data_IF_634611440807
#
_entry.id   IF_634611440807
#
_cell.length_a   1.000
_cell.length_b   1.000
_cell.length_c   1.000
_cell.angle_alpha   90.00
_cell.angle_beta   90.00
_cell.angle_gamma   90.00
#
_symmetry.space_group_name_H-M   'P 1'
#
loop_
_entity.id
_entity.type
_entity.pdbx_description
1 polymer ?
#
# COMPACT_ATOMS: atom_id res chain seq x y z
N UNK A 1 56.33 11.10 -13.69
CA UNK A 1 55.26 10.50 -13.82
C UNK A 1 54.59 9.42 -13.85
N UNK A 2 53.97 9.21 -12.67
CA UNK A 2 53.10 8.33 -12.02
C UNK A 2 52.26 7.81 -13.09
N UNK A 3 52.32 6.63 -13.77
CA UNK A 3 50.74 6.09 -14.64
C UNK A 3 49.82 5.57 -13.50
N UNK A 4 48.75 6.21 -13.37
CA UNK A 4 47.60 5.56 -12.54
C UNK A 4 47.03 5.08 -13.63
N UNK A 5 47.12 3.68 -13.14
CA UNK A 5 45.79 2.58 -14.20
C UNK A 5 44.41 3.11 -14.10
N UNK A 6 43.60 3.11 -14.42
CA UNK A 6 42.26 3.67 -13.95
C UNK A 6 42.05 1.85 -13.96
N UNK A 7 41.49 1.33 -13.23
CA UNK A 7 40.67 0.24 -12.97
C UNK A 7 39.38 0.67 -13.33
N UNK A 8 39.20 0.27 -14.44
CA UNK A 8 37.27 -0.05 -14.75
C UNK A 8 36.25 -0.28 -13.82
N UNK A 9 35.38 0.63 -13.62
CA UNK A 9 33.98 -0.21 -13.14
C UNK A 9 33.50 -1.21 -12.81
N UNK A 10 33.15 -1.93 -11.91
CA UNK A 10 32.34 -3.30 -10.99
C UNK A 10 31.15 -2.93 -11.84
N UNK A 11 30.69 -3.99 -13.29
CA UNK A 11 29.87 -4.19 -14.19
C UNK A 11 29.03 -5.10 -12.98
N UNK A 12 28.00 -4.40 -12.62
CA UNK A 12 27.01 -4.95 -11.77
C UNK A 12 25.92 -5.97 -12.56
N UNK A 13 25.83 -5.98 -13.97
CA UNK A 13 25.12 -6.74 -14.95
C UNK A 13 25.69 -8.30 -14.88
N UNK A 14 27.63 -8.26 -14.55
CA UNK A 14 27.84 -9.71 -15.39
C UNK A 14 28.69 -10.22 -14.26
N UNK A 15 29.30 -11.81 -14.28
CA UNK A 15 30.04 -12.19 -12.81
C UNK A 15 30.93 -13.08 -13.41
N UNK A 16 32.29 -12.84 -13.37
CA UNK A 16 33.27 -13.42 -13.49
C UNK A 16 33.14 -15.28 -13.06
N UNK A 17 33.03 -16.11 -13.82
CA UNK A 17 32.73 -17.73 -13.85
C UNK A 17 34.09 -18.55 -14.13
N UNK A 18 34.49 -19.27 -12.75
CA UNK A 18 35.65 -20.17 -13.29
C UNK A 18 35.07 -21.51 -13.20
N UNK A 19 34.98 -22.40 -14.09
CA UNK A 19 35.29 -23.98 -13.74
C UNK A 19 36.39 -24.41 -14.19
N UNK A 20 37.11 -25.78 -13.35
CA UNK A 20 37.85 -26.88 -13.82
C UNK A 20 37.57 -27.81 -14.01
N UNK A 21 37.57 -28.67 -15.53
CA UNK A 21 36.79 -29.86 -15.60
C UNK A 21 37.82 -30.51 -16.36
N UNK A 22 37.50 -32.07 -15.91
CA UNK A 22 39.05 -32.72 -16.19
C UNK A 22 38.50 -33.47 -17.97
N UNK A 23 39.86 -33.58 -18.52
CA UNK A 23 39.42 -34.39 -20.06
C UNK A 23 37.95 -35.49 -19.76
N UNK A 24 37.56 -35.71 -20.68
CA UNK A 24 36.33 -36.40 -20.94
C UNK A 24 36.56 -37.18 -22.73
N UNK A 25 35.92 -38.70 -22.80
CA UNK A 25 35.74 -39.34 -24.16
C UNK A 25 34.78 -38.57 -24.88
N UNK A 26 33.63 -38.10 -24.32
CA UNK A 26 32.68 -37.70 -24.92
C UNK A 26 32.79 -35.97 -25.69
N UNK A 27 34.36 -35.64 -25.46
CA UNK A 27 34.75 -34.16 -26.34
C UNK A 27 33.86 -33.35 -25.87
N UNK A 28 32.83 -33.48 -25.00
CA UNK A 28 31.20 -32.51 -24.62
C UNK A 28 31.78 -32.24 -23.12
N UNK A 29 31.59 -30.92 -22.87
CA UNK A 29 31.94 -30.48 -21.64
C UNK A 29 30.93 -29.17 -21.31
N UNK A 30 30.55 -29.18 -20.32
CA UNK A 30 29.20 -28.14 -19.59
C UNK A 30 29.64 -27.46 -18.96
N UNK A 31 29.57 -25.89 -19.48
CA UNK A 31 29.88 -24.66 -18.48
C UNK A 31 28.92 -25.07 -17.29
N UNK A 32 29.18 -24.16 -15.82
CA UNK A 32 28.71 -24.21 -14.62
C UNK A 32 27.69 -23.11 -15.05
N UNK A 33 27.35 -21.74 -15.07
CA UNK A 33 26.77 -21.08 -15.75
C UNK A 33 26.17 -20.84 -17.10
N UNK A 34 25.03 -19.98 -17.06
CA UNK A 34 23.87 -19.83 -18.12
C UNK A 34 24.08 -18.60 -18.53
N UNK A 35 23.83 -17.91 -19.74
CA UNK A 35 23.69 -16.63 -20.35
C UNK A 35 25.45 -15.90 -20.77
N UNK A 36 26.51 -16.99 -20.71
CA UNK A 36 27.54 -16.41 -21.24
C UNK A 36 27.82 -15.41 -22.34
N UNK A 37 28.44 -14.57 -21.79
CA UNK A 37 28.90 -13.14 -22.76
C UNK A 37 30.01 -14.17 -24.10
N UNK A 38 29.55 -13.68 -24.63
CA UNK A 38 30.17 -14.44 -26.05
C UNK A 38 31.56 -14.16 -26.26
N UNK A 39 32.60 -14.67 -26.55
CA UNK A 39 34.12 -14.21 -27.02
C UNK A 39 34.53 -13.73 -25.05
N UNK A 40 34.09 -14.28 -24.08
CA UNK A 40 34.53 -13.50 -23.01
C UNK A 40 35.23 -14.85 -22.26
N UNK A 41 34.99 -16.05 -23.18
CA UNK A 41 35.98 -17.36 -22.34
C UNK A 41 37.35 -17.00 -22.58
N UNK A 42 38.47 -17.74 -21.77
CA UNK A 42 39.94 -18.13 -21.59
C UNK A 42 39.72 -19.47 -21.38
N UNK A 43 40.22 -20.45 -22.05
CA UNK A 43 40.02 -21.80 -21.79
C UNK A 43 42.04 -22.17 -21.53
N UNK A 44 42.62 -22.76 -20.79
CA UNK A 44 43.96 -22.97 -20.42
C UNK A 44 43.88 -24.59 -20.67
N UNK A 45 44.57 -25.17 -20.94
CA UNK A 45 45.27 -26.49 -21.13
C UNK A 45 46.46 -26.69 -20.74
N UNK A 46 46.94 -27.76 -20.08
CA UNK A 46 48.17 -28.00 -19.17
C UNK A 46 49.21 -26.56 -19.66
N UNK A 47 48.89 -25.80 -18.67
CA UNK A 47 49.46 -23.96 -18.46
C UNK A 47 49.09 -22.99 -20.15
N UNK A 48 48.75 -23.49 -21.23
CA UNK A 48 48.94 -23.06 -22.16
C UNK A 48 47.34 -22.44 -22.96
N UNK A 49 47.29 -21.40 -22.92
CA UNK A 49 45.54 -20.75 -23.27
C UNK A 49 45.67 -21.11 -24.59
N UNK A 50 44.72 -21.42 -24.78
CA UNK A 50 44.07 -22.31 -26.34
C UNK A 50 44.09 -20.93 -27.05
N UNK A 51 43.38 -21.37 -28.52
CA UNK A 51 43.49 -20.27 -29.51
C UNK A 51 41.56 -20.36 -29.50
N UNK A 52 40.76 -19.65 -30.84
CA UNK A 52 39.44 -19.72 -31.35
C UNK A 52 39.88 -20.98 -31.90
N UNK A 53 40.30 -21.26 -32.94
CA UNK A 53 40.48 -22.30 -33.46
C UNK A 53 40.86 -23.67 -32.70
N UNK A 54 40.98 -23.70 -31.46
CA UNK A 54 41.15 -25.19 -30.85
C UNK A 54 40.18 -25.84 -30.01
N UNK A 55 38.98 -24.99 -30.15
CA UNK A 55 38.37 -25.45 -29.16
C UNK A 55 36.48 -24.68 -30.12
N UNK A 56 35.81 -25.78 -30.04
CA UNK A 56 33.89 -24.72 -30.26
C UNK A 56 33.24 -24.74 -29.14
N UNK A 57 32.34 -23.34 -28.94
CA UNK A 57 31.86 -23.28 -28.07
C UNK A 57 30.11 -23.36 -27.84
N UNK A 58 29.46 -23.70 -27.74
CA UNK A 58 27.95 -23.05 -28.49
C UNK A 58 27.71 -22.70 -27.17
N UNK A 59 27.33 -20.94 -27.09
CA UNK A 59 26.71 -20.21 -25.89
C UNK A 59 25.07 -20.51 -25.32
N UNK A 60 24.48 -20.94 -26.13
CA UNK A 60 23.05 -21.70 -26.75
C UNK A 60 23.01 -22.30 -25.10
N UNK A 61 24.06 -23.53 -25.67
CA UNK A 61 23.70 -24.88 -24.53
C UNK A 61 24.58 -24.55 -23.59
N UNK A 62 25.69 -23.86 -22.89
CA UNK A 62 26.32 -23.74 -22.23
C UNK A 62 27.46 -24.83 -22.66
N UNK A 63 27.62 -25.32 -23.51
CA UNK A 63 28.92 -26.17 -24.01
C UNK A 63 29.73 -26.11 -24.82
N UNK A 64 31.36 -26.88 -24.79
CA UNK A 64 32.24 -26.52 -25.62
C UNK A 64 32.83 -27.59 -25.99
N UNK A 65 33.15 -27.82 -26.95
CA UNK A 65 34.33 -29.14 -27.75
C UNK A 65 35.83 -28.94 -28.18
N UNK A 66 36.94 -29.42 -27.63
CA UNK A 66 37.86 -28.97 -28.19
C UNK A 66 38.17 -29.59 -29.71
N UNK A 67 39.12 -29.28 -30.59
CA UNK A 67 39.11 -29.69 -31.66
C UNK A 67 40.09 -30.74 -31.56
N UNK A 68 39.74 -31.60 -32.74
CA UNK A 68 40.24 -33.24 -32.90
C UNK A 68 42.26 -32.73 -33.29
N UNK A 69 42.28 -31.55 -33.73
CA UNK A 69 43.63 -31.40 -34.13
C UNK A 69 44.58 -31.05 -32.82
N UNK A 70 44.21 -31.36 -31.47
CA UNK A 70 44.91 -30.50 -30.41
C UNK A 70 45.07 -31.76 -29.89
N UNK A 71 46.37 -31.77 -29.34
CA UNK A 71 47.19 -32.66 -28.31
C UNK A 71 46.91 -32.73 -27.05
N UNK A 72 45.97 -33.76 -26.81
CA UNK A 72 45.56 -34.02 -25.13
C UNK A 72 45.22 -34.62 -24.87
N UNK A 73 45.60 -35.61 -23.31
CA UNK A 73 45.41 -36.38 -22.86
C UNK A 73 44.33 -36.48 -21.71
N UNK A 74 43.48 -37.86 -21.45
CA UNK A 74 42.49 -37.72 -20.17
C UNK A 74 42.80 -37.74 -19.12
N UNK A 75 43.94 -37.71 -18.65
CA UNK A 75 44.80 -37.16 -17.67
C UNK A 75 45.02 -35.32 -17.46
N UNK A 76 44.38 -34.85 -18.30
CA UNK A 76 44.84 -33.50 -18.44
C UNK A 76 43.67 -32.45 -17.55
N UNK A 77 43.84 -31.72 -17.42
CA UNK A 77 42.58 -30.73 -16.60
C UNK A 77 42.35 -29.12 -17.34
N UNK A 78 41.60 -28.89 -17.78
CA UNK A 78 40.86 -27.86 -18.30
C UNK A 78 40.79 -26.49 -17.13
N UNK A 79 41.21 -25.44 -17.17
CA UNK A 79 40.66 -24.11 -16.60
C UNK A 79 39.85 -23.29 -17.62
N UNK A 80 38.82 -22.99 -17.30
CA UNK A 80 37.98 -21.57 -18.12
C UNK A 80 37.70 -20.95 -17.32
N UNK A 81 37.97 -19.38 -17.87
CA UNK A 81 37.21 -18.58 -17.40
C UNK A 81 36.82 -17.40 -18.14
N UNK A 82 35.38 -17.34 -17.60
CA UNK A 82 34.33 -16.53 -18.26
C UNK A 82 32.97 -15.56 -17.81
N UNK A 83 32.68 -14.65 -18.60
CA UNK A 83 31.56 -14.07 -18.11
C UNK A 83 30.13 -14.04 -18.14
N UNK A 84 29.39 -14.44 -17.17
CA UNK A 84 28.23 -14.83 -17.53
C UNK A 84 27.19 -13.57 -16.70
N UNK A 85 26.56 -13.35 -17.65
CA UNK A 85 25.04 -12.35 -17.18
C UNK A 85 24.32 -12.63 -16.40
N UNK A 86 24.70 -12.01 -14.76
CA UNK A 86 23.88 -12.13 -13.44
C UNK A 86 22.15 -11.51 -13.01
N UNK A 87 21.86 -12.46 -14.16
CA UNK A 87 20.14 -12.19 -14.26
C UNK A 87 19.34 -13.49 -13.19
N UNK A 88 18.59 -13.30 -12.38
CA UNK A 88 17.63 -14.13 -11.59
C UNK A 88 17.05 -14.78 -12.33
N UNK A 89 17.35 -15.89 -13.36
CA UNK A 89 16.39 -16.87 -14.45
C UNK A 89 16.99 -17.98 -13.87
N UNK A 90 15.95 -18.51 -13.14
CA UNK A 90 15.69 -19.59 -13.02
C UNK A 90 15.72 -21.00 -13.96
N UNK A 91 16.87 -21.86 -14.35
CA UNK A 91 17.35 -22.59 -14.85
C UNK A 91 16.21 -23.50 -15.38
N UNK A 92 15.23 -23.69 -14.45
CA UNK A 92 14.07 -24.55 -14.04
C UNK A 92 12.84 -23.79 -14.48
N UNK A 93 12.00 -23.66 -14.86
CA UNK A 93 10.07 -22.97 -14.77
C UNK A 93 9.55 -23.93 -15.52
N UNK A 94 9.03 -24.57 -14.17
CA UNK A 94 7.76 -25.31 -14.73
C UNK A 94 6.49 -24.81 -13.78
N UNK A 95 5.57 -25.27 -14.47
CA UNK A 95 4.30 -24.78 -13.95
C UNK A 95 3.40 -26.04 -13.28
N UNK A 96 3.92 -27.32 -13.71
CA UNK A 96 3.44 -28.12 -13.38
C UNK A 96 4.42 -29.31 -12.78
N UNK A 97 4.57 -30.03 -11.35
CA UNK A 97 5.17 -31.32 -10.96
C UNK A 97 5.02 -32.40 -11.15
N UNK A 98 5.22 -33.38 -11.27
CA UNK A 98 4.73 -34.72 -11.69
C UNK A 98 5.11 -35.67 -10.41
N UNK A 99 3.50 -35.52 -9.54
CA UNK A 99 3.82 -35.75 -8.42
C UNK A 99 3.60 -37.33 -8.34
N UNK A 100 3.91 -38.41 -7.70
CA UNK A 100 3.66 -39.78 -7.35
C UNK A 100 2.49 -39.90 -6.49
N UNK A 101 1.55 -40.27 -6.57
CA UNK A 101 -0.08 -40.38 -5.34
C UNK A 101 -0.50 -41.66 -5.45
N UNK A 102 -0.30 -42.57 -3.80
CA UNK A 102 -0.77 -43.82 -3.86
C UNK A 102 -2.34 -43.58 -3.93
N UNK A 103 -3.38 -43.85 -4.75
CA UNK A 103 -4.73 -44.70 -5.05
C UNK A 103 -4.94 -45.75 -4.55
N UNK A 104 -5.94 -45.73 -3.19
CA UNK A 104 -6.26 -46.70 -2.36
C UNK A 104 -7.23 -47.44 -3.16
N UNK A 105 -7.86 -46.98 -4.37
CA UNK A 105 -9.31 -48.10 -5.34
C UNK A 105 -8.34 -48.69 -6.23
N UNK A 106 -6.98 -48.51 -6.60
CA UNK A 106 -6.37 -49.28 -7.96
C UNK A 106 -5.25 -49.97 -6.54
N UNK A 107 -4.89 -49.56 -5.73
CA UNK A 107 -3.58 -50.48 -4.68
C UNK A 107 -2.90 -50.36 -5.40
N UNK A 108 -2.17 -49.05 -6.57
CA UNK A 108 -0.89 -48.75 -7.09
C UNK A 108 -1.17 -47.09 -7.39
N UNK A 109 0.54 -46.82 -7.05
CA UNK A 109 1.04 -45.46 -7.02
C UNK A 109 1.05 -44.80 -8.64
N UNK A 110 -0.49 -43.80 -8.83
CA UNK A 110 -0.32 -43.08 -10.03
C UNK A 110 0.85 -42.03 -10.11
N UNK A 111 1.35 -40.88 -11.21
CA UNK A 111 1.95 -40.08 -11.62
C UNK A 111 1.04 -39.35 -11.92
N UNK A 112 0.13 -38.07 -11.29
CA UNK A 112 -0.22 -37.20 -11.25
C UNK A 112 0.40 -35.65 -11.50
N UNK A 113 -0.44 -35.29 -12.62
CA UNK A 113 0.29 -33.75 -12.96
C UNK A 113 -0.45 -33.00 -11.92
N UNK A 114 0.69 -32.26 -10.82
CA UNK A 114 -0.33 -31.36 -10.17
C UNK A 114 0.33 -29.62 -10.87
N UNK A 115 -0.50 -29.04 -10.69
CA UNK A 115 -0.28 -27.36 -11.14
C UNK A 115 0.29 -26.98 -9.98
N UNK A 116 1.33 -27.01 -9.66
CA UNK A 116 1.94 -26.48 -8.71
C UNK A 116 1.21 -25.06 -8.59
N UNK A 117 0.85 -24.28 -8.84
CA UNK A 117 0.38 -22.87 -9.09
C UNK A 117 -0.95 -23.32 -9.08
N UNK A 118 -1.42 -23.48 -7.75
CA UNK A 118 -2.93 -23.26 -7.65
C UNK A 118 -3.43 -21.71 -8.43
N UNK A 119 -4.88 -21.97 -9.03
CA UNK A 119 -4.92 -20.48 -9.50
C UNK A 119 -5.18 -19.94 -8.07
N UNK A 120 -5.04 -18.80 -8.55
CA UNK A 120 -5.53 -17.28 -7.85
C UNK A 120 -7.04 -17.58 -7.31
N UNK A 121 -7.57 -18.06 -6.96
CA UNK A 121 -8.60 -18.57 -6.92
C UNK A 121 -9.29 -17.14 -5.99
N UNK A 122 -10.45 -16.52 -5.61
CA UNK A 122 -10.78 -15.86 -5.46
C UNK A 122 -11.33 -15.95 -3.63
N UNK A 123 -11.25 -17.55 -3.68
CA UNK A 123 -11.25 -18.46 -2.03
C UNK A 123 -10.00 -18.77 -1.72
N UNK A 124 -8.68 -19.29 -2.46
CA UNK A 124 -7.67 -18.70 -2.00
C UNK A 124 -7.09 -17.71 -1.41
N UNK A 125 -7.58 -16.50 -1.82
CA UNK A 125 -7.45 -15.26 -1.48
C UNK A 125 -7.78 -14.98 -0.36
N UNK A 126 -9.10 -15.06 -0.23
CA UNK A 126 -10.03 -14.53 1.15
C UNK A 126 -10.56 -15.39 1.95
N UNK A 127 -10.61 -16.91 1.60
CA UNK A 127 -11.75 -17.89 2.42
C UNK A 127 -12.86 -18.28 1.93
N UNK A 128 -13.48 -19.35 2.11
CA UNK A 128 -14.43 -19.63 1.75
C UNK A 128 -15.06 -19.26 3.00
N UNK A 129 -17.17 -18.32 2.52
CA UNK A 129 -17.33 -17.97 2.67
C UNK A 129 -17.17 -16.19 3.19
N UNK A 130 -16.46 -16.01 2.30
CA UNK A 130 -16.23 -14.51 2.18
C UNK A 130 -16.71 -13.42 0.84
N UNK A 131 -18.21 -13.01 1.34
CA UNK A 131 -18.62 -12.08 0.24
C UNK A 131 -17.58 -10.96 0.25
N UNK A 132 -17.06 -10.58 -0.90
CA UNK A 132 -16.52 -9.31 -1.51
C UNK A 132 -17.14 -8.59 -2.95
N UNK A 133 -16.59 -7.47 -3.07
CA UNK A 133 -17.36 -6.45 -3.58
C UNK A 133 -15.80 -5.21 -3.93
N UNK A 134 -16.56 -4.67 -5.24
CA UNK A 134 -14.87 -3.72 -5.33
C UNK A 134 -14.30 -3.56 -6.42
N UNK A 135 -13.58 -3.18 -6.72
CA UNK A 135 -12.40 -3.00 -7.61
C UNK A 135 -11.03 -2.68 -7.61
N UNK A 136 -9.94 -3.33 -8.23
CA UNK A 136 -8.47 -3.41 -7.98
C UNK A 136 -8.22 -2.69 -9.63
N UNK A 137 -7.52 -1.64 -9.85
CA UNK A 137 -6.75 -1.13 -10.57
C UNK A 137 -5.61 -0.88 -10.65
N UNK A 138 -4.69 -1.61 -11.51
CA UNK A 138 -3.05 -0.88 -11.94
C UNK A 138 -2.92 -0.71 -13.14
N UNK A 139 -2.66 0.91 -13.33
CA UNK A 139 -2.68 1.27 -14.38
C UNK A 139 -0.98 1.46 -14.25
N UNK A 140 -0.04 1.25 -15.81
CA UNK A 140 1.36 1.52 -15.90
C UNK A 140 1.41 2.81 -16.87
N UNK A 141 2.13 4.11 -16.66
CA UNK A 141 2.13 5.40 -17.92
C UNK A 141 3.40 5.30 -18.19
N UNK A 142 3.89 4.90 -19.27
CA UNK A 142 5.06 5.25 -19.78
C UNK A 142 5.21 6.48 -20.75
N UNK A 143 5.83 7.42 -21.06
CA UNK A 143 6.08 8.60 -21.75
C UNK A 143 7.31 8.87 -22.39
N UNK A 144 7.48 9.12 -23.41
CA UNK A 144 8.98 9.84 -23.78
C UNK A 144 9.44 11.31 -23.25
N UNK A 145 10.45 10.53 -22.67
CA UNK A 145 11.41 11.90 -21.50
C UNK A 145 10.74 11.66 -20.07
N UNK A 146 9.51 10.92 -19.60
CA UNK A 146 9.17 10.73 -18.71
C UNK A 146 9.59 9.55 -17.59
N UNK A 147 9.45 9.78 -16.53
CA UNK A 147 9.91 8.27 -15.77
C UNK A 147 8.43 7.57 -15.59
N UNK A 148 8.77 5.92 -15.25
CA UNK A 148 7.45 5.26 -15.57
C UNK A 148 6.46 5.88 -14.42
N UNK A 149 5.47 5.87 -14.10
CA UNK A 149 4.49 6.25 -13.78
C UNK A 149 3.37 4.85 -13.18
N UNK A 150 3.14 4.42 -11.78
CA UNK A 150 2.29 3.52 -11.54
C UNK A 150 1.24 4.45 -10.55
N UNK A 151 -0.35 4.54 -11.53
CA UNK A 151 -1.47 4.90 -11.18
C UNK A 151 -2.36 3.34 -10.99
N UNK A 152 -2.61 3.58 -9.26
CA UNK A 152 -3.42 2.49 -8.30
C UNK A 152 -4.50 3.02 -7.99
N UNK A 153 -5.68 2.47 -8.23
CA UNK A 153 -6.82 2.64 -7.87
C UNK A 153 -7.53 1.33 -7.04
N UNK A 154 -7.52 1.72 -5.54
CA UNK A 154 -8.23 0.51 -5.19
C UNK A 154 -9.82 0.61 -4.10
N UNK A 155 -10.65 0.07 -4.52
CA UNK A 155 -12.12 -0.08 -3.43
C UNK A 155 -12.65 -1.49 -3.32
N UNK A 156 -12.31 -1.77 -2.21
CA UNK A 156 -12.49 -3.33 -1.85
C UNK A 156 -13.28 -3.38 -0.49
N UNK A 157 -14.66 -3.95 -0.55
CA UNK A 157 -15.42 -4.40 0.62
C UNK A 157 -15.03 -5.76 0.56
N UNK A 158 -15.26 -6.93 1.91
CA UNK A 158 -15.12 -7.96 2.11
C UNK A 158 -15.99 -7.94 3.38
N UNK A 159 -16.74 -8.53 3.48
CA UNK A 159 -17.30 -9.33 5.09
C UNK A 159 -17.77 -10.79 4.57
N UNK A 160 -17.63 -11.63 6.05
CA UNK A 160 -18.41 -12.98 6.15
C UNK A 160 -17.78 -13.65 7.38
N UNK A 161 -17.61 -15.28 7.54
CA UNK A 161 -17.33 -15.93 8.68
C UNK A 161 -15.75 -16.58 8.15
N UNK A 162 -14.89 -16.08 9.05
CA UNK A 162 -13.85 -16.67 8.56
C UNK A 162 -14.23 -18.39 9.62
N UNK A 163 -14.41 -18.33 10.72
CA UNK A 163 -15.11 -19.58 11.24
C UNK A 163 -16.26 -19.25 12.11
N UNK A 164 -16.69 -20.24 12.75
CA UNK A 164 -18.03 -20.26 13.15
C UNK A 164 -18.22 -18.71 14.31
N UNK A 165 -17.30 -18.88 14.83
CA UNK A 165 -17.24 -17.49 16.01
C UNK A 165 -16.29 -16.68 15.61
N UNK A 166 -15.86 -16.13 14.75
CA UNK A 166 -15.11 -15.20 14.10
C UNK A 166 -15.53 -14.44 12.63
N UNK A 167 -15.95 -13.39 12.97
CA UNK A 167 -16.34 -12.10 11.39
C UNK A 167 -15.71 -11.27 11.44
N UNK A 168 -15.59 -11.01 10.01
CA UNK A 168 -14.90 -9.42 9.41
C UNK A 168 -15.81 -9.40 8.69
N UNK A 169 -15.22 -7.45 8.99
CA UNK A 169 -15.97 -6.65 7.94
C UNK A 169 -14.82 -5.79 7.63
N UNK A 170 -14.75 -5.38 6.40
CA UNK A 170 -13.60 -4.81 5.98
C UNK A 170 -14.51 -3.80 4.96
N UNK A 171 -13.41 -2.22 4.83
CA UNK A 171 -13.78 -1.51 4.19
C UNK A 171 -12.60 -0.84 3.28
N UNK A 172 -11.97 -0.95 2.24
CA UNK A 172 -10.91 -0.67 2.25
C UNK A 172 -10.56 0.34 0.75
N UNK A 173 -10.04 1.43 1.21
CA UNK A 173 -9.93 2.34 -0.12
C UNK A 173 -8.25 2.88 -0.43
N UNK A 174 -7.90 3.20 -1.12
CA UNK A 174 -6.95 3.76 -1.69
C UNK A 174 -6.95 5.15 -2.44
N UNK A 175 -8.21 5.70 -2.47
CA UNK A 175 -8.37 6.62 -3.24
C UNK A 175 -8.00 7.82 -2.44
N UNK A 176 -7.08 8.57 -2.54
CA UNK A 176 -7.35 10.03 -2.40
C UNK A 176 -8.25 10.58 -3.25
N UNK A 177 -9.46 10.74 -2.86
CA UNK A 177 -9.99 11.86 -3.33
C UNK A 177 -10.33 12.56 -2.32
N UNK A 178 -9.67 13.94 -1.88
CA UNK A 178 -10.71 14.79 -1.92
C UNK A 178 -11.18 15.42 -2.57
N UNK A 179 -12.63 14.97 -2.95
CA UNK A 179 -13.28 16.01 -3.80
C UNK A 179 -13.65 17.40 -2.93
N UNK A 180 -13.20 18.16 -2.74
CA UNK A 180 -13.35 19.37 -2.80
C UNK A 180 -14.47 19.98 -3.06
N UNK A 181 -15.65 20.11 -2.95
CA UNK A 181 -17.15 20.54 -3.40
C UNK A 181 -16.46 21.85 -3.86
N UNK A 182 -16.81 22.20 -4.57
CA UNK A 182 -16.05 23.57 -5.62
C UNK A 182 -16.69 24.78 -4.97
N UNK A 183 -17.34 24.95 -3.47
CA UNK A 183 -18.05 26.07 -3.12
C UNK A 183 -20.24 25.86 -3.19
N UNK A 184 -20.21 25.56 -4.38
CA UNK A 184 -21.40 25.55 -5.24
C UNK A 184 -22.49 24.43 -4.82
N UNK A 185 -22.52 23.45 -3.90
CA UNK A 185 -23.08 22.06 -3.27
C UNK A 185 -23.48 22.05 -2.19
N UNK A 186 -24.38 21.74 -1.75
CA UNK A 186 -24.93 21.50 -0.52
C UNK A 186 -24.75 19.54 -0.76
N UNK A 187 -23.76 19.14 0.10
CA UNK A 187 -23.76 17.83 0.42
C UNK A 187 -22.97 16.92 -0.59
N UNK A 188 -21.29 16.40 -0.73
CA UNK A 188 -21.10 15.70 -0.85
C UNK A 188 -21.04 14.82 0.47
N UNK A 189 -21.56 13.57 0.31
CA UNK A 189 -21.19 12.13 0.84
C UNK A 189 -19.76 11.88 1.34
N UNK A 190 -19.19 12.32 2.33
CA UNK A 190 -18.06 11.27 2.72
C UNK A 190 -18.60 10.36 3.17
N UNK A 191 -17.81 9.20 2.30
CA UNK A 191 -17.93 7.54 2.63
C UNK A 191 -16.77 7.27 1.73
N UNK A 192 -15.53 7.29 2.44
CA UNK A 192 -14.40 6.92 2.40
C UNK A 192 -13.81 6.27 3.47
N UNK A 193 -14.63 5.62 4.14
CA UNK A 193 -14.04 4.82 5.47
C UNK A 193 -13.81 4.26 5.43
N UNK A 194 -12.24 4.14 5.81
CA UNK A 194 -10.98 2.55 5.46
C UNK A 194 -11.27 1.97 7.24
N UNK A 195 -11.58 1.08 7.16
CA UNK A 195 -11.65 0.04 8.03
C UNK A 195 -11.38 -1.56 7.85
N UNK A 196 -11.17 -2.03 9.24
CA UNK A 196 -11.10 -3.60 8.85
C UNK A 196 -11.82 -3.26 10.68
N UNK A 197 -12.83 -4.45 10.36
CA UNK A 197 -13.63 -4.87 12.07
C UNK A 197 -13.86 -6.24 11.96
N UNK A 198 -13.41 -6.90 13.26
CA UNK A 198 -12.97 -8.17 13.84
C UNK A 198 -13.97 -8.29 15.15
N UNK A 199 -14.97 -9.50 14.93
CA UNK A 199 -15.81 -9.82 15.68
C UNK A 199 -15.56 -11.35 16.10
N UNK A 200 -15.84 -11.24 17.33
CA UNK A 200 -16.21 -12.87 17.95
C UNK A 200 -17.16 -12.46 19.37
N UNK A 201 -17.61 -13.84 19.47
CA UNK A 201 -19.10 -13.59 20.53
C UNK A 201 -18.38 -12.78 22.09
N UNK A 202 -17.08 -12.65 22.60
CA UNK A 202 -16.58 -12.25 23.52
C UNK A 202 -15.56 -10.74 23.44
N UNK A 203 -15.75 -11.03 22.23
CA UNK A 203 -14.80 -9.55 22.00
C UNK A 203 -14.99 -8.87 20.63
N UNK A 204 -14.64 -7.52 20.15
CA UNK A 204 -14.72 -7.40 18.99
C UNK A 204 -13.41 -6.15 18.54
N UNK A 205 -13.02 -6.23 17.48
CA UNK A 205 -11.70 -5.11 17.08
C UNK A 205 -12.00 -4.03 15.82
N UNK A 206 -11.43 -2.90 16.16
CA UNK A 206 -11.79 -2.18 15.22
C UNK A 206 -10.43 -1.16 14.52
N UNK A 207 -9.76 -1.76 13.21
CA UNK A 207 -8.94 -0.94 12.73
C UNK A 207 -9.17 -0.31 11.55
N UNK A 208 -8.75 1.33 12.04
CA UNK A 208 -8.66 2.25 10.73
C UNK A 208 -9.63 3.05 11.55
N UNK A 209 -10.96 3.54 10.58
CA UNK A 209 -11.66 4.55 11.04
C UNK A 209 -12.64 4.09 11.48
N UNK A 210 -13.24 4.47 12.55
CA UNK A 210 -13.99 4.31 13.58
C UNK A 210 -15.08 5.59 13.99
N UNK A 211 -16.26 5.53 14.79
CA UNK A 211 -17.12 6.38 15.48
C UNK A 211 -16.92 6.47 16.78
N UNK A 212 -16.18 6.77 17.36
CA UNK A 212 -16.15 7.21 19.09
C UNK A 212 -17.84 7.65 19.78
N UNK A 213 -18.42 6.78 20.25
CA UNK A 213 -19.66 7.16 21.15
C UNK A 213 -19.64 6.98 22.00
N UNK A 214 -19.29 7.90 23.08
CA UNK A 214 -19.66 7.85 24.62
C UNK A 214 -20.92 8.98 25.42
N UNK A 215 -21.00 8.27 26.38
CA UNK A 215 -22.29 9.21 27.12
C UNK A 215 -21.60 10.05 28.25
N UNK A 216 -20.89 10.99 28.95
CA UNK A 216 -20.89 11.48 30.04
C UNK A 216 -21.97 12.19 30.79
N UNK A 217 -22.19 11.68 31.42
CA UNK A 217 -24.05 11.43 32.58
C UNK A 217 -25.18 11.22 31.36
N UNK A 218 -26.08 11.94 32.20
CA UNK A 218 -27.57 12.24 31.50
C UNK A 218 -27.72 12.87 30.45
N UNK A 219 -26.73 14.07 30.19
CA UNK A 219 -26.90 15.13 29.59
C UNK A 219 -25.89 15.11 28.10
N UNK A 220 -24.69 14.60 28.23
CA UNK A 220 -23.73 14.81 27.37
C UNK A 220 -23.51 13.41 26.35
N UNK A 221 -23.09 14.10 25.09
CA UNK A 221 -23.42 12.72 24.43
C UNK A 221 -21.81 13.31 23.75
N UNK A 222 -20.78 12.52 23.44
CA UNK A 222 -19.55 12.23 22.56
C UNK A 222 -19.85 12.00 21.86
N UNK A 223 -19.78 12.01 20.28
CA UNK A 223 -19.57 11.33 19.36
C UNK A 223 -18.40 12.06 18.31
N UNK A 224 -17.52 11.21 17.96
CA UNK A 224 -16.38 11.45 17.26
C UNK A 224 -15.71 10.86 16.41
N UNK A 225 -15.19 11.13 15.54
CA UNK A 225 -14.93 10.38 14.48
C UNK A 225 -13.07 10.14 14.66
N UNK A 226 -12.77 9.32 14.62
CA UNK A 226 -11.32 8.90 15.51
C UNK A 226 -10.70 7.75 14.12
N UNK A 227 -9.49 7.51 14.13
CA UNK A 227 -8.39 7.04 13.23
C UNK A 227 -7.69 6.07 13.95
N UNK A 228 -7.25 4.75 14.22
CA UNK A 228 -6.69 3.91 14.90
C UNK A 228 -7.32 2.37 15.21
N UNK A 229 -7.16 2.20 16.81
CA UNK A 229 -7.40 1.16 17.15
C UNK A 229 -8.49 0.81 18.35
N UNK A 230 -9.58 0.28 18.34
CA UNK A 230 -10.39 0.23 19.00
C UNK A 230 -10.87 -1.22 19.32
N UNK A 231 -10.88 -1.60 21.19
CA UNK A 231 -10.93 -3.14 21.25
C UNK A 231 -12.12 -3.34 21.73
N UNK A 232 -12.99 -3.99 21.79
CA UNK A 232 -13.94 -4.46 23.15
C UNK A 232 -13.97 -5.77 23.57
N UNK A 233 -14.08 -6.07 24.89
CA UNK A 233 -14.19 -7.57 25.19
C UNK A 233 -15.68 -7.26 26.13
N UNK A 234 -16.38 -8.43 25.76
CA UNK A 234 -17.31 -9.12 26.27
C UNK A 234 -17.19 -9.82 27.39
N UNK A 235 -17.50 -9.79 28.31
CA UNK A 235 -17.77 -10.75 29.53
C UNK A 235 -19.37 -10.64 30.89
N UNK A 236 -20.21 -11.21 30.11
CA UNK A 236 -21.78 -11.52 31.07
C UNK A 236 -21.96 -10.09 30.57
N UNK A 237 -22.39 -9.42 31.66
CA UNK A 237 -22.79 -7.86 31.60
C UNK A 237 -22.04 -6.69 31.96
N UNK A 238 -20.71 -7.02 31.87
CA UNK A 238 -19.89 -6.26 31.96
C UNK A 238 -18.89 -6.23 29.80
N UNK A 239 -18.99 -4.67 29.75
CA UNK A 239 -18.45 -4.43 28.13
C UNK A 239 -17.18 -3.53 28.72
N UNK A 240 -15.77 -4.01 28.32
CA UNK A 240 -14.61 -3.00 28.44
C UNK A 240 -14.11 -2.78 27.33
N UNK A 241 -14.10 -1.70 27.10
CA UNK A 241 -14.21 -0.61 26.07
C UNK A 241 -12.18 -0.33 26.14
N UNK A 242 -10.92 -0.59 24.93
CA UNK A 242 -10.11 0.59 24.72
C UNK A 242 -9.92 1.13 23.53
N UNK A 243 -9.45 2.17 23.72
CA UNK A 243 -9.21 3.06 22.13
C UNK A 243 -7.88 3.62 22.44
N UNK A 244 -7.38 3.25 20.81
CA UNK A 244 -5.87 3.89 20.62
C UNK A 244 -5.95 4.88 19.63
N UNK A 245 -6.24 6.19 19.10
CA UNK A 245 -6.41 6.47 18.03
C UNK A 245 -6.41 7.75 18.17
N UNK A 246 -5.97 8.33 16.57
CA UNK A 246 -6.04 10.04 16.53
C UNK A 246 -7.41 10.22 16.08
N UNK A 247 -7.76 11.46 16.85
CA UNK A 247 -8.93 12.42 16.06
C UNK A 247 -8.81 13.12 14.77
N UNK A 248 -9.70 12.60 14.04
CA UNK A 248 -9.42 13.36 12.74
C UNK A 248 -9.32 14.52 12.45
N UNK A 249 -10.13 15.54 13.52
CA UNK A 249 -10.19 17.04 13.60
C UNK A 249 -10.60 17.43 15.10
N UNK A 250 -10.14 19.12 15.17
CA UNK A 250 -10.47 19.68 16.14
C UNK A 250 -11.37 20.66 15.91
N UNK A 251 -12.70 20.23 16.82
CA UNK A 251 -14.02 21.10 17.10
C UNK A 251 -13.70 22.59 17.58
N UNK A 252 -13.72 24.05 16.74
CA UNK A 252 -13.44 25.06 17.45
C UNK A 252 -14.92 26.29 16.96
N UNK A 253 -14.87 27.14 17.66
CA UNK A 253 -15.62 28.15 17.95
C UNK A 253 -15.10 29.64 17.45
N UNK A 254 -15.11 30.09 16.57
CA UNK A 254 -14.68 31.56 16.07
C UNK A 254 -15.80 32.62 16.40
N UNK A 255 -15.48 33.69 16.69
CA UNK A 255 -16.19 34.66 16.69
C UNK A 255 -15.59 36.08 16.65
N UNK A 256 -16.28 36.90 15.51
CA UNK A 256 -15.61 37.77 14.96
C UNK A 256 -16.43 39.30 14.34
N UNK A 257 -16.23 40.42 14.40
CA UNK A 257 -17.03 41.49 13.82
C UNK A 257 -16.76 41.53 12.28
N UNK A 258 -17.96 41.91 11.83
CA UNK A 258 -17.59 41.80 10.58
C UNK A 258 -17.21 43.50 10.45
N UNK A 259 -16.77 43.86 8.91
CA UNK A 259 -16.32 45.37 8.76
C UNK A 259 -17.22 45.75 7.37
N UNK A 260 -17.47 47.26 7.60
CA UNK A 260 -18.11 47.80 6.52
C UNK A 260 -17.37 47.81 5.09
N UNK A 261 -18.26 47.33 4.52
CA UNK A 261 -17.85 47.42 2.74
C UNK A 261 -17.07 45.92 2.82
N UNK A 262 -16.65 45.41 3.64
CA UNK A 262 -15.70 44.37 3.32
C UNK A 262 -16.72 42.64 3.62
N UNK A 263 -17.14 41.87 2.71
CA UNK A 263 -17.82 40.53 2.63
C UNK A 263 -16.89 39.28 2.68
N UNK A 264 -15.11 40.05 3.25
CA UNK A 264 -14.46 38.63 3.32
C UNK A 264 -13.40 38.42 1.99
N UNK A 265 -12.19 37.78 1.81
CA UNK A 265 -11.98 36.76 3.17
C UNK A 265 -11.73 36.69 4.27
N UNK A 266 -13.04 36.12 5.20
CA UNK A 266 -12.06 35.92 6.77
C UNK A 266 -11.66 35.15 7.40
N UNK A 267 -10.63 35.07 7.68
CA UNK A 267 -10.04 33.55 7.92
C UNK A 267 -10.13 33.23 9.51
N UNK A 268 -10.54 31.94 9.13
CA UNK A 268 -10.16 30.95 10.75
C UNK A 268 -9.02 30.88 11.37
N UNK A 269 -9.21 30.66 12.53
CA UNK A 269 -8.05 29.97 13.83
C UNK A 269 -8.83 28.92 14.05
N UNK A 270 -7.69 27.97 14.47
CA UNK A 270 -7.82 26.99 15.36
C UNK A 270 -7.74 27.62 16.57
N UNK A 271 -8.26 26.46 17.69
CA UNK A 271 -8.36 26.55 18.83
C UNK A 271 -7.14 27.51 20.18
N UNK A 272 -5.96 27.03 19.28
CA UNK A 272 -4.46 27.88 19.94
C UNK A 272 -4.44 28.91 18.84
N UNK A 273 -5.13 29.29 18.40
CA UNK A 273 -4.87 30.57 17.44
C UNK A 273 -3.73 30.24 16.15
N UNK A 274 -4.17 28.60 15.85
CA UNK A 274 -3.20 28.45 14.45
C UNK A 274 -3.63 28.87 13.05
N UNK A 275 -2.76 29.11 12.19
CA UNK A 275 -3.13 30.02 11.54
C UNK A 275 -3.15 28.48 9.97
N UNK A 276 -2.67 28.12 10.06
CA UNK A 276 -2.46 27.01 9.26
C UNK A 276 -3.24 25.74 9.65
N UNK A 277 -4.51 25.90 9.75
CA UNK A 277 -5.62 25.10 9.54
C UNK A 277 -6.27 24.77 7.95
N UNK A 278 -6.83 23.54 7.89
CA UNK A 278 -7.80 22.35 6.95
C UNK A 278 -9.16 23.32 7.46
N UNK A 279 -10.13 23.18 7.11
CA UNK A 279 -11.78 23.17 7.90
C UNK A 279 -12.26 21.98 6.78
N UNK A 280 -12.64 20.95 7.83
CA UNK A 280 -13.50 19.63 7.47
C UNK A 280 -14.83 20.27 6.69
N UNK A 281 -14.72 19.82 5.41
CA UNK A 281 -15.41 20.04 4.22
C UNK A 281 -16.79 19.73 5.02
N UNK A 282 -18.03 20.64 5.05
CA UNK A 282 -19.26 20.59 5.46
C UNK A 282 -19.31 20.39 7.26
N UNK A 283 -18.25 20.71 8.05
CA UNK A 283 -19.21 20.40 8.93
C UNK A 283 -19.02 22.03 9.79
N UNK A 284 -18.81 22.90 9.19
CA UNK A 284 -19.06 24.63 9.47
C UNK A 284 -20.70 24.95 9.46
N UNK A 285 -20.59 25.61 10.69
CA UNK A 285 -21.90 26.40 10.52
C UNK A 285 -21.91 27.79 10.79
N UNK A 286 -22.23 28.72 9.94
CA UNK A 286 -21.94 30.03 10.57
C UNK A 286 -23.46 30.96 11.13
N UNK A 287 -23.05 31.65 11.64
CA UNK A 287 -24.40 32.61 12.30
C UNK A 287 -23.68 33.66 11.97
N UNK A 288 -24.64 34.66 11.65
CA UNK A 288 -24.55 35.96 12.07
C UNK A 288 -25.86 36.86 12.92
N UNK A 289 -25.61 37.26 14.01
CA UNK A 289 -26.36 37.75 14.93
C UNK A 289 -27.58 37.00 15.61
N UNK A 290 -26.81 35.19 15.68
CA UNK A 290 -27.56 34.33 16.06
C UNK A 290 -28.62 33.71 15.24
N UNK A 291 -28.45 34.45 13.81
CA UNK A 291 -29.47 33.09 12.76
C UNK A 291 -28.38 32.70 11.84
N UNK A 292 -28.75 31.59 11.90
CA UNK A 292 -27.86 29.95 10.62
C UNK A 292 -27.98 30.52 9.00
N UNK A 293 -26.81 31.13 8.43
CA UNK A 293 -26.39 31.23 6.97
C UNK A 293 -26.53 29.59 6.23
N UNK A 294 -27.32 29.83 4.86
CA UNK A 294 -26.82 28.72 4.02
C UNK A 294 -25.48 29.07 2.97
N UNK A 295 -24.63 27.91 3.10
CA UNK A 295 -23.76 27.96 2.23
C UNK A 295 -24.27 27.77 0.91
N UNK A 296 -23.34 28.39 -0.10
CA UNK A 296 -23.25 28.03 -1.44
C UNK A 296 -23.04 29.95 -2.11
N UNK A 297 -22.69 29.89 -3.33
CA UNK A 297 -22.38 31.20 -4.17
C UNK A 297 -23.72 31.94 -4.25
N UNK A 298 -25.14 31.05 -4.42
CA UNK A 298 -26.24 31.36 -4.88
C UNK A 298 -26.76 31.85 -3.29
N UNK A 299 -25.96 31.52 -2.48
CA UNK A 299 -26.94 31.71 -1.40
C UNK A 299 -26.69 32.73 -0.40
N UNK A 300 -26.12 32.72 1.29
CA UNK A 300 -25.07 33.34 2.44
C UNK A 300 -24.17 33.85 2.49
N UNK A 301 -22.83 32.61 2.02
CA UNK A 301 -21.84 32.69 2.12
C UNK A 301 -21.53 30.90 1.56
N UNK A 302 -19.82 31.66 0.99
CA UNK A 302 -18.55 30.61 0.62
C UNK A 302 -17.63 30.63 1.58
N UNK A 303 -16.82 29.03 1.51
CA UNK A 303 -15.90 29.08 2.71
C UNK A 303 -14.73 28.10 1.43
N UNK A 304 -13.67 28.72 1.73
CA UNK A 304 -12.45 28.12 1.34
C UNK A 304 -11.70 26.74 2.72
N UNK A 305 -11.84 25.73 2.13
CA UNK A 305 -11.63 24.69 3.60
C UNK A 305 -10.06 24.71 3.62
N UNK A 306 -9.50 24.76 2.49
CA UNK A 306 -8.11 25.01 2.69
C UNK A 306 -7.44 26.13 3.34
N UNK A 307 -7.97 27.35 2.72
CA UNK A 307 -7.53 28.51 3.31
C UNK A 307 -8.04 28.84 5.28
N UNK A 308 -8.87 28.31 4.70
CA UNK A 308 -9.69 28.87 6.33
C UNK A 308 -10.24 29.67 5.88
N UNK A 309 -11.11 30.17 5.14
CA UNK A 309 -11.46 31.77 4.64
C UNK A 309 -13.31 31.63 4.27
N UNK A 310 -14.24 32.08 5.11
CA UNK A 310 -15.58 32.56 4.76
C UNK A 310 -15.43 33.66 4.09
N UNK A 311 -16.49 33.48 2.76
CA UNK A 311 -16.49 35.56 2.06
C UNK A 311 -17.80 34.94 1.80
N UNK A 312 -18.68 35.95 2.50
CA UNK A 312 -20.21 36.25 2.65
C UNK A 312 -20.57 36.73 1.33
N UNK A 313 -21.72 36.37 0.61
CA UNK A 313 -22.00 36.76 -0.76
C UNK A 313 -23.02 38.09 -0.38
N UNK A 314 -23.35 38.32 -1.90
CA UNK A 314 -24.23 40.22 -1.67
C UNK A 314 -25.74 39.94 -1.23
N UNK A 315 -25.77 38.38 -1.17
CA UNK A 315 -27.41 38.12 -0.19
C UNK A 315 -27.55 38.47 1.41
N UNK A 316 -26.40 38.60 1.98
CA UNK A 316 -26.31 38.62 3.34
C UNK A 316 -25.47 39.30 3.55
N UNK A 317 -25.44 41.10 3.65
CA UNK A 317 -24.44 42.21 3.56
C UNK A 317 -23.96 42.38 5.40
N UNK A 318 -22.18 42.34 5.20
CA UNK A 318 -21.74 42.34 6.55
C UNK A 318 -21.42 43.85 6.79
N UNK A 319 -21.99 43.77 7.70
CA UNK A 319 -21.32 45.31 8.67
C UNK A 319 -20.43 45.73 9.63
N UNK A 320 -20.07 46.60 10.63
CA UNK A 320 -19.32 46.55 11.64
C UNK A 320 -19.99 45.98 12.60
N UNK A 321 -21.34 46.03 12.67
CA UNK A 321 -22.38 45.74 13.85
C UNK A 321 -22.62 44.25 13.75
N UNK A 322 -22.20 43.43 12.55
CA UNK A 322 -22.48 42.04 12.52
C UNK A 322 -21.72 41.31 13.16
N UNK A 323 -22.56 40.25 14.09
CA UNK A 323 -21.61 39.49 14.89
C UNK A 323 -21.33 38.12 14.16
N UNK A 324 -20.54 37.84 13.96
CA UNK A 324 -20.79 36.20 12.80
C UNK A 324 -19.80 35.17 13.56
N UNK A 325 -20.62 34.05 14.06
CA UNK A 325 -20.02 33.07 14.82
C UNK A 325 -20.24 31.98 13.78
N UNK A 326 -18.77 31.16 13.84
CA UNK A 326 -18.71 29.91 13.10
C UNK A 326 -18.16 28.78 13.92
N UNK A 327 -19.19 27.63 13.71
CA UNK A 327 -18.66 26.39 14.37
C UNK A 327 -18.33 25.93 13.78
N UNK A 328 -17.03 24.85 13.42
CA UNK A 328 -16.32 24.01 12.61
C UNK A 328 -15.64 22.94 12.90
N UNK A 329 -15.42 21.56 12.42
CA UNK A 329 -13.87 20.77 12.49
C UNK A 329 -12.73 21.03 11.75
N UNK A 330 -11.57 21.29 12.34
CA UNK A 330 -10.39 21.60 11.23
C UNK A 330 -9.20 20.22 11.53
N UNK A 331 -8.16 20.62 10.56
CA UNK A 331 -7.08 19.74 10.88
C UNK A 331 -6.03 20.54 10.92
N UNK A 332 -5.24 20.46 11.95
CA UNK A 332 -3.98 21.33 12.09
C UNK A 332 -2.61 20.68 11.48
N UNK A 333 -2.30 21.38 10.15
CA UNK A 333 -1.26 20.92 9.32
C UNK A 333 0.31 20.26 10.13
N UNK A 334 0.47 20.59 11.62
CA UNK A 334 1.53 20.53 12.04
C UNK A 334 1.48 19.20 13.21
N UNK A 335 -0.06 18.62 13.14
CA UNK A 335 0.49 17.92 14.94
C UNK A 335 -0.71 17.11 14.69
N UNK A 336 -0.72 15.34 14.25
CA UNK A 336 -1.26 14.25 14.59
C UNK A 336 -1.06 13.69 16.10
N UNK A 337 -2.04 14.34 17.07
CA UNK A 337 -2.53 14.23 18.54
C UNK A 337 -3.20 12.65 19.04
N UNK A 338 -2.32 11.73 19.33
CA UNK A 338 -2.74 10.68 19.64
C UNK A 338 -3.42 10.14 21.30
N UNK A 339 -4.42 10.09 21.36
CA UNK A 339 -5.43 9.70 22.52
C UNK A 339 -5.34 8.02 22.68
N UNK A 340 -5.23 7.81 24.03
CA UNK A 340 -5.51 6.93 24.24
C UNK A 340 -6.57 6.83 25.69
N UNK A 341 -7.67 5.96 25.32
CA UNK A 341 -8.13 5.31 26.66
C UNK A 341 -9.05 4.66 26.83
N UNK A 342 -9.56 4.21 27.92
CA UNK A 342 -10.64 3.28 28.15
C UNK A 342 -11.60 3.75 29.21
N UNK A 343 -12.84 2.68 28.82
CA UNK A 343 -13.99 2.81 30.02
C UNK A 343 -14.46 1.03 30.06
N UNK A 344 -14.88 1.34 31.00
CA UNK A 344 -15.87 -0.10 31.56
C UNK A 344 -17.01 0.13 32.17
N UNK A 345 -17.98 -0.21 31.64
CA UNK A 345 -19.45 -0.13 31.77
C UNK A 345 -20.20 -1.65 32.09
N UNK A 346 -20.51 -1.52 33.81
CA UNK A 346 -21.14 -2.83 34.12
C UNK A 346 -22.52 -2.61 34.24
N UNK A 347 -23.57 -3.26 33.78
CA UNK A 347 -24.75 -3.22 34.34
C UNK A 347 -25.53 -3.71 35.48
N UNK A 348 -25.36 -3.22 36.67
CA UNK A 348 -26.08 -3.64 37.84
C UNK A 348 -27.25 -4.50 37.53
N UNK A 349 -28.61 -3.85 37.05
CA UNK A 349 -29.67 -4.60 37.08
C UNK A 349 -29.84 -4.26 35.87
N UNK A 350 -31.31 -5.14 35.46
CA UNK A 350 -32.17 -5.00 34.33
C UNK A 350 -33.40 -4.22 34.73
N UNK A 351 -33.38 -2.78 34.38
CA UNK A 351 -34.52 -2.19 34.12
C UNK A 351 -34.52 -1.50 33.03
#
# INVERSE_FOLDING_TARGET
>A
MAFISLSAQDDYITKSVRDTIPINLDDIYKLSSVNIVQNSEVIILKNFPLSKSDYHINYQNATFSLSDSLEYSIFDTLYITYKSINIPIKKKYSRRSLIVKYEENMNDSIKIIKNDLAPLTSESIFGEGINRSGSISRGFTVGNNQDLKLNSSMRLQFSGKLSDDLEIVAALTDQNTPIQPEGTTERLEELDEVFIKVKHPNAAATFGDFQMNSRVGEFGKISRKMQGLEGELFFGNTTAKGVLAGSRGKFNTNQFLGADGNQGPYRLSGINNEQAIIVVAGTETVYIDGERLKRGENNDYVIDYSLAEITFTINKLITSASRVTVDFEYMDRQYERSLVGGNATTKFFDD
#
